data_IF_258284931319
#
_entry.id   IF_258284931319
#
_cell.length_a   1.000
_cell.length_b   1.000
_cell.length_c   1.000
_cell.angle_alpha   90.00
_cell.angle_beta   90.00
_cell.angle_gamma   90.00
#
_symmetry.space_group_name_H-M   'P 1'
#
loop_
_entity.id
_entity.type
_entity.pdbx_description
1 polymer ?
#
# COMPACT_ATOMS: atom_id res chain seq x y z
N UNK A 1 -5.58 9.74 23.61
CA UNK A 1 -5.14 8.47 22.91
C UNK A 1 -5.23 8.39 21.50
N UNK A 2 -4.37 7.51 20.90
CA UNK A 2 -3.88 7.85 19.58
C UNK A 2 -5.02 6.81 19.08
N UNK A 3 -5.62 7.16 17.86
CA UNK A 3 -6.58 6.50 16.81
C UNK A 3 -5.52 6.00 15.77
N UNK A 4 -5.86 4.70 15.02
CA UNK A 4 -5.35 3.80 14.19
C UNK A 4 -5.49 4.02 13.04
N UNK A 5 -4.84 4.74 11.84
CA UNK A 5 -5.21 5.33 10.73
C UNK A 5 -6.31 3.69 9.61
N UNK A 6 -6.88 4.36 9.16
CA UNK A 6 -7.35 3.04 8.53
C UNK A 6 -6.86 2.49 7.03
N UNK A 7 -5.51 3.73 6.57
CA UNK A 7 -5.12 4.11 5.30
C UNK A 7 -3.52 4.08 5.61
N UNK A 8 -2.54 3.33 5.45
CA UNK A 8 -1.46 3.67 5.50
C UNK A 8 -0.61 3.15 3.84
N UNK A 9 0.08 4.52 3.32
CA UNK A 9 1.40 4.01 2.86
C UNK A 9 2.95 4.01 2.79
N UNK A 10 3.58 2.75 2.30
CA UNK A 10 5.04 2.80 3.29
C UNK A 10 5.71 2.63 1.79
N UNK A 11 6.90 3.61 1.59
CA UNK A 11 7.51 3.29 0.29
C UNK A 11 8.86 2.08 0.21
N UNK A 12 8.80 1.23 -0.13
CA UNK A 12 9.71 0.52 0.22
C UNK A 12 10.81 0.66 -0.92
N UNK A 13 12.69 0.47 -0.41
CA UNK A 13 13.66 0.61 -0.94
C UNK A 13 14.27 -0.40 -1.34
N UNK A 14 15.34 -0.89 -2.16
CA UNK A 14 16.26 -1.83 -2.56
C UNK A 14 16.35 -2.56 -1.35
N UNK A 15 16.88 -1.48 0.15
CA UNK A 15 17.62 -2.18 1.37
C UNK A 15 16.49 -2.62 2.09
N UNK A 16 15.14 -2.51 1.62
CA UNK A 16 14.30 -3.08 2.58
C UNK A 16 14.03 -5.14 2.71
N UNK A 17 14.13 -5.20 3.97
CA UNK A 17 13.94 -6.82 3.64
C UNK A 17 12.42 -7.01 3.42
N UNK A 18 12.29 -8.33 2.56
CA UNK A 18 11.11 -8.56 2.59
C UNK A 18 10.08 -9.43 3.90
N UNK A 19 11.10 -9.95 4.38
CA UNK A 19 10.30 -9.96 5.92
C UNK A 19 9.80 -9.26 6.97
N UNK A 20 10.55 -7.84 6.77
CA UNK A 20 10.37 -6.64 7.61
C UNK A 20 8.87 -5.85 7.35
N UNK A 21 8.97 -6.38 5.63
CA UNK A 21 7.98 -6.01 4.97
C UNK A 21 6.39 -6.56 5.35
N UNK A 22 6.95 -7.86 4.92
CA UNK A 22 5.80 -8.58 5.74
C UNK A 22 5.32 -8.69 7.25
N UNK A 23 6.17 -8.50 7.98
CA UNK A 23 5.62 -8.43 8.97
C UNK A 23 4.80 -6.63 9.41
N UNK A 24 5.96 -5.59 8.84
CA UNK A 24 4.59 -4.58 9.35
C UNK A 24 3.61 -4.51 8.45
N UNK A 25 2.98 -5.75 7.46
CA UNK A 25 1.78 -5.72 6.96
C UNK A 25 0.97 -6.39 7.73
N UNK A 26 1.24 -7.44 8.22
CA UNK A 26 0.76 -8.32 9.55
C UNK A 26 0.31 -7.26 10.98
N UNK A 27 1.40 -6.57 10.86
CA UNK A 27 0.95 -5.15 12.31
C UNK A 27 -0.05 -4.51 12.49
N UNK A 28 -0.16 -4.34 10.42
CA UNK A 28 -0.96 -2.86 10.66
C UNK A 28 -2.43 -3.80 10.23
N UNK A 29 -2.11 -4.43 9.81
CA UNK A 29 -4.09 -5.19 9.62
C UNK A 29 -4.75 -5.87 11.32
N UNK A 30 -3.39 -6.56 12.13
CA UNK A 30 -3.93 -6.93 13.05
C UNK A 30 -4.74 -5.59 14.11
N UNK A 31 -3.84 -4.36 13.73
CA UNK A 31 -4.00 -3.35 14.61
C UNK A 31 -5.46 -2.82 14.17
N UNK A 32 -6.19 -2.97 13.10
CA UNK A 32 -7.28 -2.11 12.16
C UNK A 32 -7.16 -1.26 11.24
N UNK A 33 -6.12 -1.42 10.09
CA UNK A 33 -5.71 -0.83 9.16
C UNK A 33 -6.51 -1.83 7.97
N UNK A 34 -6.86 -0.79 7.50
CA UNK A 34 -7.58 -1.33 6.12
C UNK A 34 -7.24 -1.51 4.45
N UNK A 35 -6.53 -0.47 4.27
CA UNK A 35 -5.78 -0.52 3.30
C UNK A 35 -4.12 -0.10 3.55
N UNK A 36 -3.35 -0.95 2.82
CA UNK A 36 -2.13 0.00 2.41
C UNK A 36 -1.43 -0.43 1.88
N UNK A 37 -0.85 0.68 1.01
CA UNK A 37 -0.34 0.70 -0.45
C UNK A 37 1.25 0.39 0.36
N UNK A 38 2.17 -0.43 -0.95
CA UNK A 38 3.59 -0.36 -0.88
C UNK A 38 3.56 -0.17 -1.37
N UNK A 39 4.58 1.38 -1.91
CA UNK A 39 5.39 2.03 -3.24
C UNK A 39 6.48 1.49 -3.01
N UNK A 40 6.59 1.03 -4.74
CA UNK A 40 7.87 0.46 -5.08
C UNK A 40 8.72 1.60 -6.12
N UNK A 41 9.27 2.42 -5.66
CA UNK A 41 9.70 3.44 -6.97
C UNK A 41 10.58 3.18 -8.12
N UNK A 42 11.84 2.10 -7.51
CA UNK A 42 12.37 1.03 -8.42
C UNK A 42 12.08 0.64 -8.77
N UNK A 43 11.03 -0.30 -8.91
CA UNK A 43 10.47 -0.72 -9.76
C UNK A 43 8.88 -0.26 -10.65
N UNK A 44 8.78 0.69 -10.00
CA UNK A 44 7.76 1.40 -10.98
C UNK A 44 6.47 0.55 -11.00
N UNK A 45 6.21 0.38 -9.72
CA UNK A 45 5.02 -0.55 -9.00
C UNK A 45 4.87 -0.04 -7.54
N UNK A 46 3.25 -0.48 -7.82
CA UNK A 46 2.13 0.08 -6.23
C UNK A 46 1.76 -1.55 -5.83
N UNK A 47 1.68 -1.59 -4.66
CA UNK A 47 0.98 -3.00 -4.40
C UNK A 47 -0.03 -2.52 -3.18
N UNK A 48 -1.59 -2.40 -3.79
CA UNK A 48 -2.09 -2.25 -3.07
C UNK A 48 -3.25 -3.65 -2.15
N UNK A 49 -2.94 -3.81 -0.69
CA UNK A 49 -3.21 -4.50 0.25
C UNK A 49 -4.42 -3.97 0.64
N UNK A 50 -5.65 -4.70 0.65
CA UNK A 50 -6.52 -4.88 1.29
C UNK A 50 -7.06 -5.69 2.66
N UNK A 51 -6.03 -6.62 2.78
CA UNK A 51 -5.84 -7.90 3.88
C UNK A 51 -4.58 -8.22 3.37
N UNK A 52 -3.96 -9.18 4.82
CA UNK A 52 -2.46 -10.13 4.15
C UNK A 52 -2.41 -11.00 2.88
N UNK A 53 -3.83 -11.13 2.85
CA UNK A 53 -3.77 -11.83 1.45
C UNK A 53 -4.52 -11.79 0.35
N UNK A 54 -5.31 -10.36 0.57
CA UNK A 54 -5.27 -9.83 -0.66
C UNK A 54 -4.70 -8.25 -1.05
N UNK A 55 -4.01 -8.80 -2.37
CA UNK A 55 -3.53 -7.60 -3.23
C UNK A 55 -3.76 -7.53 -4.71
N UNK A 56 -3.85 -6.23 -4.99
CA UNK A 56 -3.39 -5.48 -6.50
C UNK A 56 -2.11 -5.23 -6.64
N UNK A 57 -1.69 -5.80 -7.61
CA UNK A 57 -0.20 -5.37 -8.34
C UNK A 57 -0.88 -4.16 -9.20
N UNK A 58 -0.52 -2.87 -9.23
CA UNK A 58 -0.62 -1.95 -10.30
C UNK A 58 0.67 -1.09 -10.62
N UNK A 59 0.88 -1.04 -11.79
CA UNK A 59 1.80 -0.94 -13.12
C UNK A 59 1.61 0.05 -13.73
N UNK A 60 2.64 0.99 -14.31
CA UNK A 60 2.46 2.05 -15.12
C UNK A 60 1.22 3.02 -15.46
N UNK A 61 -0.12 2.68 -16.09
CA UNK A 61 -0.94 3.48 -16.25
C UNK A 61 -2.24 2.89 -15.41
N UNK A 62 -2.19 1.68 -14.24
CA UNK A 62 -3.02 1.35 -13.43
C UNK A 62 -3.05 2.33 -12.51
N UNK A 63 -4.34 2.35 -12.62
CA UNK A 63 -4.78 3.03 -10.88
C UNK A 63 -4.91 2.41 -9.71
N UNK A 64 -3.81 3.11 -8.62
CA UNK A 64 -4.30 2.81 -7.14
C UNK A 64 -5.64 3.15 -6.39
N UNK A 65 -5.91 2.42 -5.99
CA UNK A 65 -7.77 2.69 -5.22
C UNK A 65 -7.17 2.47 -3.63
N UNK A 66 -7.73 3.14 -2.90
CA UNK A 66 -7.59 3.09 -1.67
C UNK A 66 -9.66 2.77 -0.88
N UNK A 67 -10.08 2.25 -1.45
CA UNK A 67 -11.17 1.56 -1.28
C UNK A 67 -10.99 0.51 -0.45
N UNK A 68 -12.04 0.18 0.26
CA UNK A 68 -12.89 1.50 0.85
C UNK A 68 -12.73 2.40 1.74
N UNK A 69 -11.81 2.60 1.79
CA UNK A 69 -11.20 3.59 3.22
C UNK A 69 -11.74 5.06 2.32
N UNK A 70 -11.60 5.34 0.85
CA UNK A 70 -11.41 6.48 0.67
C UNK A 70 -12.05 6.34 -0.82
N UNK A 71 -13.33 6.19 -0.85
CA UNK A 71 -13.98 6.07 -2.24
C UNK A 71 -13.44 6.04 -3.54
N UNK A 72 -13.33 7.81 -3.35
CA UNK A 72 -13.54 8.22 -4.44
C UNK A 72 -11.91 8.83 -5.07
N UNK A 73 -11.19 8.48 -4.44
CA UNK A 73 -9.71 8.40 -4.89
C UNK A 73 -8.88 7.38 -5.06
N UNK A 74 -8.67 7.25 -6.04
CA UNK A 74 -7.33 7.26 -7.17
C UNK A 74 -6.49 7.91 -7.80
N UNK A 75 -5.37 7.02 -7.88
CA UNK A 75 -4.22 7.81 -8.89
C UNK A 75 -3.21 6.70 -9.49
N UNK A 76 -3.06 6.56 -10.77
CA UNK A 76 -2.21 5.77 -11.67
C UNK A 76 -0.70 5.87 -11.12
N UNK A 77 -0.15 4.77 -10.92
CA UNK A 77 1.25 4.23 -11.05
C UNK A 77 2.03 5.69 -11.46
N UNK A 78 1.96 5.51 -12.73
CA UNK A 78 2.44 6.84 -13.23
C UNK A 78 2.65 8.58 -12.98
N UNK A 79 1.62 8.69 -12.29
CA UNK A 79 1.35 9.95 -11.37
C UNK A 79 1.83 10.17 -10.34
N UNK A 80 1.78 9.20 -9.51
CA UNK A 80 2.02 8.93 -7.91
C UNK A 80 3.67 8.87 -7.60
N UNK A 81 4.30 8.18 -8.55
CA UNK A 81 5.54 8.40 -8.51
C UNK A 81 6.42 9.40 -9.68
N UNK A 82 5.57 10.19 -10.60
CA UNK A 82 6.24 11.45 -11.18
C UNK A 82 6.90 12.38 -9.97
#
# INVERSE_FOLDING_TARGET
MESIPSFCIEVVSSNDQINDIKLKLKEYFKHGVRVVWLIMPEQDMVEVYTSVKDVIICLDDDHCSAKPVLDDFEISVKDLLS
#
